data_IF_267900121104
#
_entry.id   IF_267900121104
#
_cell.length_a   1.000
_cell.length_b   1.000
_cell.length_c   1.000
_cell.angle_alpha   90.00
_cell.angle_beta   90.00
_cell.angle_gamma   90.00
#
_symmetry.space_group_name_H-M   'P 1'
#
loop_
_entity.id
_entity.type
_entity.pdbx_description
1 polymer ?
#
# COMPACT_ATOMS: atom_id res chain seq x y z
N UNK A 1 -27.02 -103.93 -30.82
CA UNK A 1 -25.97 -105.11 -29.91
C UNK A 1 -25.15 -104.71 -30.56
N UNK A 2 -23.86 -105.25 -29.31
CA UNK A 2 -23.04 -105.23 -29.66
C UNK A 2 -22.13 -104.13 -29.73
N UNK A 3 -20.73 -103.67 -28.85
CA UNK A 3 -19.83 -104.01 -28.46
C UNK A 3 -18.39 -103.41 -28.02
N UNK A 4 -17.80 -103.39 -26.63
CA UNK A 4 -17.05 -102.37 -26.68
C UNK A 4 -15.73 -103.13 -26.76
N UNK A 5 -14.56 -102.42 -27.18
CA UNK A 5 -14.06 -102.30 -26.08
C UNK A 5 -13.22 -100.80 -25.61
N UNK A 6 -12.87 -100.28 -24.54
CA UNK A 6 -11.95 -99.63 -23.47
C UNK A 6 -9.92 -99.83 -24.14
N UNK A 7 -9.73 -98.99 -23.93
CA UNK A 7 -8.02 -98.80 -24.03
C UNK A 7 -7.49 -97.61 -23.32
N UNK A 8 -7.47 -97.91 -21.80
CA UNK A 8 -6.89 -96.87 -20.99
C UNK A 8 -5.26 -96.33 -21.54
N UNK A 9 -5.10 -95.09 -21.24
CA UNK A 9 -3.49 -95.32 -21.07
C UNK A 9 -3.15 -93.84 -19.79
N UNK A 10 -2.87 -94.55 -18.85
CA UNK A 10 -2.44 -93.30 -17.82
C UNK A 10 -1.24 -92.18 -18.08
N UNK A 11 -1.46 -91.72 -17.58
CA UNK A 11 -0.97 -90.37 -17.21
C UNK A 11 0.73 -89.76 -17.72
N UNK A 12 1.09 -88.43 -18.09
CA UNK A 12 1.73 -88.06 -16.38
C UNK A 12 1.49 -86.31 -16.93
N UNK A 13 0.83 -85.90 -15.85
CA UNK A 13 0.63 -84.35 -15.42
C UNK A 13 1.58 -83.43 -15.37
N UNK A 14 1.52 -82.90 -16.62
CA UNK A 14 3.12 -82.21 -16.24
C UNK A 14 2.33 -80.53 -16.03
N UNK A 15 2.50 -79.71 -15.14
CA UNK A 15 2.37 -78.35 -14.21
C UNK A 15 3.18 -77.58 -15.01
N UNK A 16 2.59 -76.63 -15.97
CA UNK A 16 3.81 -75.44 -16.11
C UNK A 16 3.29 -74.72 -15.09
N UNK A 17 4.20 -74.24 -14.27
CA UNK A 17 4.80 -73.07 -13.50
C UNK A 17 3.77 -72.22 -14.07
N UNK A 18 2.84 -71.36 -13.02
CA UNK A 18 2.48 -70.10 -13.78
C UNK A 18 3.99 -68.86 -13.46
N UNK A 19 4.13 -68.54 -14.33
CA UNK A 19 5.59 -67.02 -14.63
C UNK A 19 4.33 -66.37 -13.87
N UNK A 20 4.38 -65.63 -12.64
CA UNK A 20 3.65 -64.87 -12.48
C UNK A 20 4.81 -63.27 -12.68
N UNK A 21 4.33 -62.56 -13.70
CA UNK A 21 4.86 -61.32 -14.27
C UNK A 21 4.04 -60.41 -13.42
N UNK A 22 4.54 -60.05 -12.55
CA UNK A 22 3.85 -58.55 -11.47
C UNK A 22 4.49 -57.85 -12.55
N UNK A 23 3.51 -57.17 -12.80
CA UNK A 23 3.04 -55.82 -13.42
C UNK A 23 3.21 -55.24 -12.68
N UNK A 24 4.56 -54.31 -12.14
CA UNK A 24 4.27 -53.63 -11.16
C UNK A 24 3.58 -51.89 -11.96
N UNK A 25 3.02 -51.40 -11.74
CA UNK A 25 2.18 -50.23 -12.16
C UNK A 25 2.98 -49.41 -11.80
N UNK A 26 4.11 -48.25 -11.94
CA UNK A 26 4.67 -47.27 -11.29
C UNK A 26 3.31 -46.56 -10.05
N UNK A 27 4.24 -46.60 -9.01
CA UNK A 27 3.56 -46.18 -8.22
C UNK A 27 4.10 -45.02 -8.54
N UNK A 28 2.71 -43.96 -8.38
CA UNK A 28 3.62 -42.61 -8.51
C UNK A 28 3.94 -42.44 -7.31
N UNK A 29 5.18 -41.65 -7.18
CA UNK A 29 5.24 -41.43 -5.45
C UNK A 29 4.86 -39.21 -5.32
N UNK A 30 4.54 -39.12 -6.46
CA UNK A 30 4.33 -37.70 -6.22
C UNK A 30 2.78 -37.67 -5.70
N UNK A 31 3.19 -36.88 -4.18
CA UNK A 31 2.23 -36.98 -3.52
C UNK A 31 1.13 -35.60 -4.26
N UNK A 32 -0.32 -36.26 -4.40
CA UNK A 32 -0.97 -34.70 -5.41
C UNK A 32 -1.57 -33.78 -4.61
N UNK A 33 -1.13 -33.71 -3.17
CA UNK A 33 -1.54 -33.02 -1.93
C UNK A 33 0.09 -31.60 -1.58
N UNK A 34 1.00 -32.30 -2.25
CA UNK A 34 2.30 -31.55 -2.49
C UNK A 34 1.99 -30.24 -3.33
N UNK A 35 1.85 -29.32 -2.15
CA UNK A 35 2.39 -27.71 -2.45
C UNK A 35 3.42 -27.31 -2.97
N UNK A 36 3.78 -27.08 -4.40
CA UNK A 36 5.05 -26.69 -4.83
C UNK A 36 5.59 -25.72 -4.08
N UNK A 37 6.51 -25.23 -3.72
CA UNK A 37 7.63 -24.17 -2.61
C UNK A 37 7.26 -23.38 -3.92
N UNK A 38 6.75 -21.54 -3.45
CA UNK A 38 6.82 -20.47 -3.55
C UNK A 38 8.19 -20.38 -4.45
N UNK A 39 8.04 -19.84 -6.09
CA UNK A 39 9.17 -19.48 -6.63
C UNK A 39 9.34 -17.94 -6.56
N UNK A 40 10.69 -17.53 -6.05
CA UNK A 40 10.52 -15.77 -5.95
C UNK A 40 11.37 -15.86 -6.76
N UNK A 41 11.22 -14.70 -7.49
CA UNK A 41 12.24 -13.35 -8.37
C UNK A 41 13.56 -13.32 -7.75
N UNK A 42 14.83 -13.27 -8.25
CA UNK A 42 15.72 -13.16 -7.69
C UNK A 42 16.25 -11.40 -8.18
N UNK A 43 16.56 -10.87 -7.04
CA UNK A 43 16.59 -9.49 -6.58
C UNK A 43 15.89 -8.71 -5.34
N UNK A 44 16.41 -7.44 -5.09
CA UNK A 44 15.16 -6.71 -4.12
C UNK A 44 13.59 -6.98 -4.28
N UNK A 45 13.16 -7.37 -5.42
CA UNK A 45 11.36 -7.68 -5.35
C UNK A 45 10.86 -8.80 -4.80
N UNK A 46 12.13 -10.01 -5.40
CA UNK A 46 11.67 -11.80 -4.97
C UNK A 46 12.04 -11.78 -3.60
N UNK A 47 13.13 -10.47 -2.83
CA UNK A 47 13.38 -10.75 -1.06
C UNK A 47 12.11 -9.79 -0.80
N UNK A 48 11.29 -8.91 -1.35
CA UNK A 48 10.09 -8.52 -0.29
C UNK A 48 9.36 -9.56 -0.51
N UNK A 49 8.83 -10.27 -2.08
CA UNK A 49 7.83 -11.03 -1.46
C UNK A 49 7.98 -11.98 -1.16
N UNK A 50 9.00 -12.83 -1.03
CA UNK A 50 9.32 -14.02 -0.13
C UNK A 50 9.05 -13.29 2.01
N UNK A 51 9.90 -12.13 1.75
CA UNK A 51 9.84 -11.52 3.25
C UNK A 51 8.26 -11.31 3.69
N UNK A 52 7.18 -10.73 2.47
CA UNK A 52 5.56 -10.54 2.80
C UNK A 52 4.97 -12.02 2.97
N UNK A 53 5.03 -12.86 2.20
CA UNK A 53 4.43 -14.35 2.06
C UNK A 53 5.23 -14.90 3.95
N UNK A 54 6.69 -15.03 4.38
CA UNK A 54 6.97 -15.53 5.11
C UNK A 54 6.15 -14.85 6.50
N UNK A 55 5.84 -13.79 6.33
CA UNK A 55 5.35 -12.80 7.76
C UNK A 55 3.53 -12.70 7.51
N UNK A 56 3.36 -13.30 6.28
CA UNK A 56 2.03 -13.38 6.21
C UNK A 56 1.39 -12.00 6.12
N UNK A 57 2.01 -11.29 5.49
CA UNK A 57 1.77 -10.07 5.06
C UNK A 57 0.53 -9.64 4.18
N UNK A 58 -0.86 -8.62 4.64
CA UNK A 58 -1.84 -8.25 3.84
C UNK A 58 -1.48 -6.90 3.08
N UNK A 59 -1.54 -6.61 1.98
CA UNK A 59 -1.53 -5.95 1.09
C UNK A 59 -2.92 -5.98 -0.01
N UNK A 60 -3.66 -4.70 -0.53
CA UNK A 60 -4.77 -4.65 -1.08
C UNK A 60 -4.65 -6.08 -1.76
N UNK A 61 -5.78 -6.15 -2.78
CA UNK A 61 -5.87 -7.41 -3.10
C UNK A 61 -6.09 -7.53 -5.03
N UNK A 62 -5.61 -6.23 -5.25
CA UNK A 62 -5.16 -5.75 -6.50
C UNK A 62 -4.20 -5.75 -6.77
N UNK A 63 -3.09 -6.36 -5.87
CA UNK A 63 -1.60 -6.23 -6.36
C UNK A 63 -1.87 -7.99 -6.51
N UNK A 64 -0.67 -8.84 -7.04
CA UNK A 64 -0.77 -9.63 -7.35
C UNK A 64 0.90 -10.25 -6.58
N UNK A 65 1.43 -9.24 -6.11
CA UNK A 65 2.55 -9.56 -4.63
C UNK A 65 2.96 -8.06 -4.41
N UNK A 66 3.52 -8.37 -2.92
CA UNK A 66 4.39 -6.99 -2.49
C UNK A 66 5.20 -6.43 -2.38
N UNK A 67 6.05 -6.85 -3.63
CA UNK A 67 6.95 -5.90 -4.65
C UNK A 67 6.25 -4.95 -5.61
N UNK A 68 4.95 -5.50 -5.62
CA UNK A 68 4.01 -5.14 -6.96
C UNK A 68 3.75 -3.64 -6.56
N UNK A 69 2.83 -4.05 -5.28
CA UNK A 69 2.39 -2.90 -4.50
C UNK A 69 3.63 -1.59 -3.80
N UNK A 70 4.48 -1.79 -4.01
CA UNK A 70 6.36 -1.05 -3.48
C UNK A 70 6.08 -0.44 -4.95
N UNK A 71 6.14 -0.86 -5.89
CA UNK A 71 6.52 -0.22 -7.28
C UNK A 71 5.53 0.67 -7.71
N UNK A 72 3.65 0.13 -7.26
CA UNK A 72 2.69 1.75 -7.63
C UNK A 72 2.96 2.55 -6.77
N UNK A 73 3.31 2.68 -5.35
CA UNK A 73 3.53 3.46 -4.56
C UNK A 73 5.24 4.66 -5.19
N UNK A 74 5.85 3.70 -5.44
CA UNK A 74 6.84 4.11 -5.99
C UNK A 74 6.39 5.38 -7.11
N UNK A 75 6.02 5.05 -7.96
CA UNK A 75 5.78 5.58 -9.38
C UNK A 75 4.43 6.34 -8.91
N UNK A 76 3.85 6.56 -7.94
CA UNK A 76 2.45 7.23 -7.54
C UNK A 76 3.16 8.61 -6.70
N UNK A 77 4.17 8.28 -5.53
CA UNK A 77 5.13 9.46 -4.94
C UNK A 77 5.02 10.58 -5.95
N UNK A 78 5.94 10.57 -7.36
CA UNK A 78 6.49 11.78 -8.07
C UNK A 78 5.03 12.47 -8.13
N UNK A 79 3.61 12.26 -8.34
CA UNK A 79 2.73 12.49 -9.22
C UNK A 79 1.44 12.86 -8.70
N UNK A 80 1.04 11.68 -7.54
CA UNK A 80 -0.51 11.89 -6.91
C UNK A 80 -0.17 12.99 -5.74
N UNK A 81 -1.24 13.92 -6.32
CA UNK A 81 -1.89 14.69 -4.87
C UNK A 81 -0.58 15.70 -4.45
N UNK A 82 0.36 16.17 -5.73
CA UNK A 82 1.42 17.05 -5.79
C UNK A 82 1.10 18.49 -5.22
N UNK A 83 0.12 19.03 -5.59
CA UNK A 83 -0.64 19.88 -5.46
C UNK A 83 -1.04 20.29 -4.15
N UNK A 84 -1.58 18.98 -3.34
CA UNK A 84 -2.27 19.05 -1.73
C UNK A 84 -1.78 18.84 -0.64
N UNK A 85 -0.65 17.56 -1.12
CA UNK A 85 -0.19 16.84 -0.06
C UNK A 85 1.23 17.20 -0.16
N UNK A 86 1.80 17.11 1.31
CA UNK A 86 3.23 16.88 1.36
C UNK A 86 3.45 15.19 0.71
N UNK A 87 4.77 14.43 0.65
CA UNK A 87 4.96 13.12 0.53
C UNK A 87 4.89 12.22 1.59
N UNK A 88 4.93 12.86 2.59
CA UNK A 88 4.62 11.88 4.04
C UNK A 88 3.67 11.77 4.31
N UNK A 89 2.54 13.12 4.31
CA UNK A 89 1.27 13.47 4.27
C UNK A 89 -0.04 12.54 3.43
N UNK A 90 0.54 12.28 2.17
CA UNK A 90 0.07 11.78 1.30
C UNK A 90 0.06 9.91 1.00
N UNK A 91 1.50 9.75 1.83
CA UNK A 91 1.76 8.25 2.30
C UNK A 91 0.16 7.76 3.46
N UNK A 92 0.47 8.73 4.64
CA UNK A 92 -0.67 8.61 5.37
C UNK A 92 -2.19 8.69 5.03
N UNK A 93 -2.02 9.62 4.63
CA UNK A 93 -3.91 9.82 4.11
C UNK A 93 -4.34 8.75 2.94
N UNK A 94 -3.56 8.60 2.02
CA UNK A 94 -4.18 7.56 0.97
C UNK A 94 -4.34 5.95 1.62
N UNK A 95 -3.77 5.74 2.89
CA UNK A 95 -4.10 4.60 3.53
C UNK A 95 -3.14 3.57 3.45
N UNK A 96 -1.99 4.35 2.72
CA UNK A 96 -0.55 3.55 2.26
C UNK A 96 0.21 2.79 3.54
N UNK A 97 -0.11 3.42 4.93
CA UNK A 97 0.27 2.90 5.87
C UNK A 97 -0.71 2.08 6.74
N UNK A 98 -1.84 2.12 6.43
CA UNK A 98 -2.77 0.49 7.46
C UNK A 98 -2.39 -0.50 7.38
N UNK A 99 -2.15 -1.48 8.20
CA UNK A 99 -1.96 -2.74 8.32
C UNK A 99 -0.57 -2.99 8.32
N UNK A 100 -0.79 -3.93 7.21
CA UNK A 100 0.66 -4.70 7.05
C UNK A 100 0.96 -3.43 5.71
N UNK A 101 0.68 -3.01 4.98
CA UNK A 101 1.00 -2.10 3.91
C UNK A 101 1.95 -0.80 4.75
N UNK A 102 2.47 -1.02 5.69
CA UNK A 102 3.47 -0.10 6.42
C UNK A 102 4.76 -1.11 6.27
N UNK A 103 4.58 -1.82 6.84
CA UNK A 103 5.60 -3.15 7.01
C UNK A 103 6.60 -3.12 5.91
N UNK A 104 5.77 -3.67 4.43
CA UNK A 104 6.14 -3.96 3.31
C UNK A 104 6.36 -2.54 3.00
N UNK A 105 6.03 -1.44 3.04
CA UNK A 105 6.59 -0.51 2.50
C UNK A 105 7.67 0.06 3.04
N UNK A 106 8.06 -0.15 4.70
CA UNK A 106 9.33 -0.29 5.01
C UNK A 106 10.21 -0.70 4.52
N UNK A 107 9.80 -2.72 4.33
CA UNK A 107 11.13 -3.16 3.61
C UNK A 107 11.38 -2.99 2.15
N UNK A 108 10.77 -2.43 1.82
CA UNK A 108 10.45 -2.02 0.25
C UNK A 108 11.13 -1.02 -0.20
N UNK A 109 10.16 0.40 -0.05
CA UNK A 109 10.88 1.64 -0.28
C UNK A 109 12.32 1.69 -0.45
N UNK A 110 12.75 1.30 0.89
CA UNK A 110 14.48 1.68 0.73
C UNK A 110 15.53 0.75 -0.54
N UNK A 111 14.94 -0.10 -0.89
CA UNK A 111 15.08 -1.48 -1.42
C UNK A 111 15.04 -0.88 -3.21
N UNK A 112 13.49 -0.36 -3.49
CA UNK A 112 13.40 -0.18 -4.44
C UNK A 112 13.15 1.47 -5.45
N UNK A 113 12.95 2.43 -4.19
CA UNK A 113 12.85 3.39 -4.93
C UNK A 113 13.36 4.34 -3.51
N UNK A 114 14.45 4.35 -3.13
CA UNK A 114 15.28 5.19 -2.17
C UNK A 114 15.43 6.41 -1.55
N UNK A 115 14.98 6.96 -3.03
CA UNK A 115 14.87 8.77 -2.82
C UNK A 115 14.11 8.93 -2.11
N UNK A 116 12.72 7.96 -2.08
CA UNK A 116 11.36 8.46 -0.58
C UNK A 116 11.66 7.70 0.50
N UNK A 117 12.63 7.50 0.80
CA UNK A 117 13.05 6.80 2.09
C UNK A 117 13.17 7.44 3.70
N UNK A 118 13.24 8.66 2.94
CA UNK A 118 12.88 9.79 4.40
C UNK A 118 11.84 10.53 4.33
N UNK A 119 10.84 10.18 2.96
CA UNK A 119 9.42 10.69 2.91
C UNK A 119 9.16 9.40 4.10
N UNK A 120 9.20 8.18 3.50
CA UNK A 120 8.35 6.99 4.69
C UNK A 120 8.84 7.48 5.78
N UNK A 121 9.80 7.86 6.45
CA UNK A 121 10.12 7.61 7.99
C UNK A 121 9.64 8.72 8.65
N UNK A 122 9.52 9.83 7.65
CA UNK A 122 8.64 11.09 8.39
C UNK A 122 7.32 10.70 8.33
N UNK A 123 6.30 10.40 7.27
CA UNK A 123 5.24 9.78 7.40
C UNK A 123 4.83 8.42 9.01
N UNK A 124 5.97 7.51 8.72
CA UNK A 124 5.96 6.22 9.62
C UNK A 124 6.03 7.47 11.27
N UNK A 125 6.46 8.05 11.26
CA UNK A 125 7.04 8.56 12.74
C UNK A 125 6.24 9.48 12.70
N UNK A 126 4.97 10.15 11.48
CA UNK A 126 4.23 10.95 11.92
C UNK A 126 4.73 12.59 11.88
N UNK A 127 5.99 12.88 11.95
CA UNK A 127 7.04 13.98 11.78
C UNK A 127 7.04 14.55 10.52
N UNK A 128 6.32 15.30 10.00
CA UNK A 128 6.19 15.55 8.85
C UNK A 128 5.48 17.29 8.51
N UNK A 129 5.96 17.88 7.46
CA UNK A 129 5.51 18.92 7.16
C UNK A 129 3.72 18.61 6.75
N UNK A 130 2.69 19.09 6.96
CA UNK A 130 1.38 18.81 6.45
C UNK A 130 0.94 20.31 5.54
N UNK A 131 0.46 20.01 4.70
CA UNK A 131 0.25 20.77 3.20
C UNK A 131 -1.47 20.99 3.49
N UNK A 132 -1.76 22.53 3.12
CA UNK A 132 -3.12 22.76 3.56
C UNK A 132 -3.43 23.46 1.59
N UNK A 133 -4.42 22.77 1.16
CA UNK A 133 -4.83 23.33 -0.10
C UNK A 133 -6.38 24.10 0.43
N UNK A 134 -7.56 24.68 -0.62
CA UNK A 134 -8.76 25.16 -0.60
C UNK A 134 -9.12 24.18 0.56
N UNK A 135 -9.97 25.12 1.40
CA UNK A 135 -11.07 24.61 2.56
C UNK A 135 -10.67 25.53 3.91
N UNK A 136 -11.32 24.87 4.67
CA UNK A 136 -11.76 25.36 5.78
C UNK A 136 -11.45 24.55 7.40
N UNK A 137 -10.29 25.03 8.22
CA UNK A 137 -9.92 24.06 8.70
C UNK A 137 -9.56 24.76 10.05
N UNK A 138 -10.34 24.05 11.04
CA UNK A 138 -10.23 24.76 12.60
C UNK A 138 -8.84 24.54 13.36
N UNK A 139 -8.58 25.85 13.89
CA UNK A 139 -6.78 25.92 14.49
C UNK A 139 -6.50 24.91 15.18
N UNK A 140 -6.11 23.66 15.31
CA UNK A 140 -5.88 23.16 16.51
C UNK A 140 -4.15 22.52 16.09
N UNK A 141 -3.81 22.41 17.42
CA UNK A 141 -1.96 21.35 17.31
C UNK A 141 -2.77 20.08 17.68
N UNK A 142 -3.81 19.58 17.69
CA UNK A 142 -4.40 18.41 17.62
C UNK A 142 -5.07 17.73 16.50
N UNK A 143 -4.47 17.00 15.27
CA UNK A 143 -5.25 16.31 14.31
C UNK A 143 -6.22 16.03 14.93
N UNK A 144 -7.14 16.11 13.76
CA UNK A 144 -8.40 16.15 13.61
C UNK A 144 -8.57 14.42 13.84
N UNK A 145 -10.02 13.98 14.31
CA UNK A 145 -10.04 12.54 14.39
C UNK A 145 -10.84 12.00 13.55
N UNK A 146 -11.17 10.91 12.97
CA UNK A 146 -11.98 10.49 11.94
C UNK A 146 -13.35 11.09 12.62
N UNK A 147 -14.07 11.87 11.15
CA UNK A 147 -15.22 12.23 10.83
C UNK A 147 -15.29 13.77 11.91
N UNK A 148 -14.28 13.94 12.41
CA UNK A 148 -14.14 15.76 12.72
C UNK A 148 -13.98 16.80 11.53
N UNK A 149 -14.13 17.50 11.84
CA UNK A 149 -13.40 18.78 10.95
C UNK A 149 -12.09 18.73 10.80
N UNK A 150 -11.51 19.20 9.94
CA UNK A 150 -9.63 18.98 9.37
C UNK A 150 -9.31 20.29 10.26
N UNK A 151 -8.03 19.88 10.57
CA UNK A 151 -7.41 20.98 12.28
C UNK A 151 -5.86 21.15 10.89
N UNK A 152 -5.77 22.90 11.05
CA UNK A 152 -4.47 23.25 10.84
C UNK A 152 -3.72 24.14 12.26
N UNK A 153 -2.16 23.71 12.46
CA UNK A 153 -2.22 24.09 14.08
C UNK A 153 -1.62 25.54 13.59
N UNK A 154 -1.55 26.03 14.63
CA UNK A 154 -0.80 27.30 14.85
C UNK A 154 0.16 27.34 14.27
N UNK A 155 0.57 28.52 13.59
CA UNK A 155 2.40 28.50 12.57
C UNK A 155 1.83 29.47 11.84
N UNK A 156 3.19 29.74 11.02
CA UNK A 156 3.23 30.46 9.65
C UNK A 156 3.77 29.83 8.71
N UNK A 157 1.93 30.19 7.44
CA UNK A 157 2.27 29.34 6.02
C UNK A 157 2.42 30.34 4.94
N UNK A 158 2.81 29.68 3.60
CA UNK A 158 3.20 30.40 2.24
C UNK A 158 2.54 29.93 1.78
N UNK A 159 1.83 30.39 0.98
CA UNK A 159 1.12 29.85 -0.51
C UNK A 159 2.18 30.93 -1.66
N UNK A 160 3.22 29.99 -2.39
CA UNK A 160 3.99 30.55 -3.18
C UNK A 160 3.18 30.12 -4.92
N UNK A 161 2.97 30.69 -6.20
CA UNK A 161 2.78 30.33 -7.59
C UNK A 161 1.66 30.92 -7.64
N UNK A 162 0.88 30.82 -9.06
CA UNK A 162 0.10 31.98 -9.76
C UNK A 162 -0.82 31.54 -9.56
N UNK A 163 -1.06 33.08 -8.20
CA UNK A 163 -2.39 32.58 -7.63
C UNK A 163 -3.13 34.02 -8.13
N UNK A 164 -4.61 33.40 -8.64
CA UNK A 164 -5.82 34.36 -9.11
C UNK A 164 -6.90 34.36 -8.39
N UNK A 165 -7.83 35.24 -7.78
CA UNK A 165 -9.03 35.66 -7.05
C UNK A 165 -8.49 34.82 -5.84
N UNK A 166 -7.74 34.52 -5.28
CA UNK A 166 -6.92 33.95 -3.96
C UNK A 166 -7.70 34.68 -2.47
N UNK A 167 -9.06 34.06 -2.11
CA UNK A 167 -9.20 34.36 -1.12
C UNK A 167 -8.86 33.69 0.62
N UNK A 168 -8.54 34.29 1.21
CA UNK A 168 -8.07 33.91 2.70
C UNK A 168 -8.16 34.60 3.87
N UNK A 169 -9.32 34.16 4.79
CA UNK A 169 -9.57 34.36 6.40
C UNK A 169 -8.92 33.36 7.06
N UNK A 170 -8.87 34.30 8.66
CA UNK A 170 -8.72 33.78 9.99
C UNK A 170 -9.65 34.58 10.62
N UNK A 171 -10.27 33.60 11.12
CA UNK A 171 -11.57 34.17 12.27
C UNK A 171 -11.41 33.98 13.42
N UNK A 172 -12.44 34.13 14.68
CA UNK A 172 -12.22 34.07 15.86
C UNK A 172 -13.39 32.34 15.98
N UNK A 173 -13.63 31.56 17.33
CA UNK A 173 -14.20 30.80 17.00
C UNK A 173 -15.96 31.32 17.28
N UNK A 174 -16.24 32.13 17.17
CA UNK A 174 -17.57 33.08 17.03
C UNK A 174 -17.35 33.23 15.40
N UNK A 175 -16.69 33.53 14.71
CA UNK A 175 -16.68 33.40 13.11
C UNK A 175 -17.06 35.04 13.08
N UNK A 176 -16.16 35.45 14.31
CA UNK A 176 -15.57 36.96 13.47
C UNK A 176 -14.91 36.91 12.52
N UNK A 177 -14.01 38.09 11.49
CA UNK A 177 -12.88 37.88 11.08
C UNK A 177 -12.17 38.84 11.69
N UNK A 178 -11.20 38.03 12.01
CA UNK A 178 -9.07 38.56 12.89
C UNK A 178 -9.12 39.08 11.31
N UNK A 179 -8.76 38.55 10.18
CA UNK A 179 -8.01 38.77 9.19
C UNK A 179 -8.11 38.62 8.08
N UNK A 180 -8.51 38.78 6.87
CA UNK A 180 -8.45 38.59 5.26
C UNK A 180 -8.07 39.14 3.89
N UNK A 181 -8.06 38.54 3.38
CA UNK A 181 -7.42 39.50 2.07
C UNK A 181 -7.95 38.53 0.59
N UNK A 182 -8.40 39.55 0.33
CA UNK A 182 -8.61 38.90 -1.55
C UNK A 182 -7.74 39.19 -2.50
N UNK A 183 -6.92 38.69 -3.02
CA UNK A 183 -5.76 38.73 -3.84
C UNK A 183 -6.28 38.29 -5.48
N UNK A 184 -6.52 39.31 -5.98
CA UNK A 184 -7.00 39.37 -7.43
C UNK A 184 -6.13 38.61 -7.96
N UNK A 185 -4.21 39.07 -7.96
CA UNK A 185 -3.28 38.37 -8.35
C UNK A 185 -2.14 38.61 -7.24
N UNK A 186 -1.56 37.58 -7.40
CA UNK A 186 -0.42 37.13 -6.53
C UNK A 186 0.46 36.27 -6.78
N UNK A 187 1.76 36.62 -6.19
CA UNK A 187 3.03 35.54 -6.46
C UNK A 187 3.34 34.60 -5.54
N UNK A 188 2.67 35.16 -4.35
CA UNK A 188 3.59 34.87 -2.72
C UNK A 188 2.44 35.48 -1.89
N UNK A 189 1.86 34.80 -0.75
CA UNK A 189 1.01 35.27 0.09
C UNK A 189 1.69 34.66 1.47
N UNK A 190 1.80 35.20 2.53
CA UNK A 190 2.50 34.73 3.95
C UNK A 190 1.69 35.23 4.87
N UNK A 191 0.90 33.90 5.77
CA UNK A 191 -0.45 34.13 7.34
C UNK A 191 0.17 33.67 8.40
N UNK A 192 -0.01 34.23 9.13
CA UNK A 192 0.60 33.64 10.62
C UNK A 192 -0.92 33.38 11.36
N UNK A 193 -1.24 32.05 11.21
CA UNK A 193 -2.37 31.61 12.22
C UNK A 193 -1.34 31.64 13.71
N UNK A 194 -2.60 32.37 14.37
CA UNK A 194 -2.47 31.96 15.77
C UNK A 194 -2.97 31.24 16.84
N UNK A 195 -2.99 30.85 17.54
CA UNK A 195 -3.52 29.73 18.63
C UNK A 195 -4.50 30.12 19.11
N UNK A 196 -4.75 31.37 19.14
CA UNK A 196 -6.50 31.94 19.89
C UNK A 196 -7.45 32.17 18.25
N UNK A 197 -6.69 31.60 16.89
CA UNK A 197 -7.41 31.92 15.93
C UNK A 197 -8.42 30.44 16.18
N UNK A 198 -9.71 30.65 15.46
CA UNK A 198 -10.72 30.06 15.50
C UNK A 198 -10.58 28.53 14.50
N UNK A 199 -10.94 29.78 12.96
CA UNK A 199 -11.02 29.17 12.07
C UNK A 199 -9.49 29.66 11.22
N UNK A 200 -9.21 28.71 9.90
CA UNK A 200 -9.01 29.60 8.96
C UNK A 200 -9.24 28.58 7.41
N UNK A 201 -9.76 29.32 6.87
CA UNK A 201 -10.58 29.36 5.35
C UNK A 201 -9.14 29.84 4.14
N UNK A 202 -9.15 29.30 3.23
CA UNK A 202 -8.96 29.57 1.94
C UNK A 202 -9.13 29.46 0.49
N UNK A 203 -9.87 29.56 -0.57
CA UNK A 203 -10.47 29.29 -1.55
C UNK A 203 -9.49 30.26 -2.84
N UNK A 204 -8.93 29.49 -3.73
CA UNK A 204 -8.48 29.83 -5.03
C UNK A 204 -7.11 30.38 -4.58
N UNK A 205 -6.46 29.94 -3.62
CA UNK A 205 -5.09 29.99 -2.94
C UNK A 205 -4.24 29.15 -3.67
N UNK A 206 -2.79 29.19 -3.82
CA UNK A 206 -1.70 28.07 -4.14
C UNK A 206 -1.54 27.26 -2.30
N UNK A 207 -1.61 25.47 -2.44
CA UNK A 207 -0.94 25.22 -1.24
C UNK A 207 -0.18 25.96 -0.53
N UNK A 208 -0.61 26.26 0.87
CA UNK A 208 -0.19 26.59 1.77
C UNK A 208 0.99 25.72 2.84
N UNK A 209 1.65 25.59 3.01
CA UNK A 209 3.15 25.07 3.31
C UNK A 209 3.78 26.08 4.44
N UNK A 210 4.22 25.29 5.52
CA UNK A 210 4.67 25.67 6.78
C UNK A 210 5.97 26.30 6.65
N UNK A 211 6.44 27.76 7.38
CA UNK A 211 7.78 28.64 6.85
C UNK A 211 8.65 27.85 8.24
N UNK A 212 9.35 27.40 7.47
CA UNK A 212 10.42 27.08 8.83
C UNK A 212 11.80 28.07 8.84
#
# INVERSE_FOLDING_TARGET
MSGAPTVVNETPTVEPTAEETETELPFSTEDPYATEEPVYAFGPEGEIDKLADEKGWEYDGTYSTASAFVKDICESLPISSIQADSRPEWLVESGNLEGDKKAILQAGIPKLCPKWATALKQAVSGDYDQWYSSGTYVVSSKPAAEGQDETIPPGTYRAEGKMENCYWERTSEAGEIIDNNFATSARKITVTIRSSDGQFTSEGCEVWKPVK
#
